data_IF_829448501223
#
_entry.id   IF_829448501223
#
_cell.length_a   1.000
_cell.length_b   1.000
_cell.length_c   1.000
_cell.angle_alpha   90.00
_cell.angle_beta   90.00
_cell.angle_gamma   90.00
#
_symmetry.space_group_name_H-M   'P 1'
#
loop_
_entity.id
_entity.type
_entity.pdbx_description
1 polymer ?
#
# COMPACT_ATOMS: atom_id res chain seq x y z
N UNK A 1 -27.89 -2.67 -18.50
CA UNK A 1 -28.37 -2.70 -17.69
C UNK A 1 -27.68 -2.23 -16.66
N UNK A 2 -26.39 -2.18 -16.36
CA UNK A 2 -25.60 -2.00 -15.53
C UNK A 2 -25.04 -0.49 -15.55
N UNK A 3 -25.12 0.52 -16.11
CA UNK A 3 -24.73 1.70 -16.21
C UNK A 3 -25.25 2.44 -14.76
N UNK A 4 -26.11 2.08 -14.36
CA UNK A 4 -27.17 3.16 -13.05
C UNK A 4 -26.26 2.32 -12.06
N UNK A 5 -26.11 0.84 -11.78
CA UNK A 5 -25.47 0.37 -10.37
C UNK A 5 -23.99 0.53 -10.63
N UNK A 6 -23.47 0.92 -11.45
CA UNK A 6 -22.00 1.66 -11.43
C UNK A 6 -21.80 3.22 -10.88
N UNK A 7 -22.48 4.29 -11.55
CA UNK A 7 -23.15 5.45 -11.10
C UNK A 7 -22.94 5.25 -9.51
N UNK A 8 -24.17 4.86 -9.14
CA UNK A 8 -24.47 4.74 -7.67
C UNK A 8 -23.46 4.05 -6.66
N UNK A 9 -23.07 3.25 -7.23
CA UNK A 9 -21.78 2.61 -6.64
C UNK A 9 -20.54 3.73 -5.58
N UNK A 10 -20.17 4.35 -7.43
CA UNK A 10 -19.17 5.58 -7.40
C UNK A 10 -19.86 6.60 -6.69
N UNK A 11 -21.05 7.06 -6.49
CA UNK A 11 -21.05 8.10 -5.79
C UNK A 11 -21.51 7.79 -4.25
N UNK A 12 -21.61 6.54 -3.75
CA UNK A 12 -21.70 6.18 -2.56
C UNK A 12 -20.09 6.18 -2.28
N UNK A 13 -18.94 5.45 -2.90
CA UNK A 13 -17.72 5.52 -2.57
C UNK A 13 -17.16 7.05 -2.13
N UNK A 14 -17.96 7.96 -3.18
CA UNK A 14 -17.36 9.15 -3.25
C UNK A 14 -17.77 10.10 -2.14
N UNK A 15 -19.00 9.68 -1.78
CA UNK A 15 -19.72 10.44 -0.03
C UNK A 15 -18.56 9.01 1.26
N UNK A 16 -18.54 8.30 1.23
CA UNK A 16 -17.62 7.37 2.11
C UNK A 16 -16.65 8.32 2.09
N UNK A 17 -15.83 8.41 0.88
CA UNK A 17 -14.00 8.80 0.92
C UNK A 17 -14.31 10.38 1.43
N UNK A 18 -15.51 11.17 1.57
CA UNK A 18 -15.83 12.84 1.61
C UNK A 18 -14.64 13.23 2.98
N UNK A 19 -13.68 12.84 3.17
CA UNK A 19 -12.85 13.24 4.67
C UNK A 19 -12.96 14.78 4.58
N UNK A 20 -13.14 14.90 5.64
CA UNK A 20 -13.33 16.59 5.81
C UNK A 20 -12.16 17.28 6.39
N UNK A 21 -11.54 16.73 6.59
CA UNK A 21 -10.11 17.06 7.07
C UNK A 21 -9.48 17.18 6.11
N UNK A 22 -9.13 19.05 6.26
CA UNK A 22 -7.90 19.26 5.43
C UNK A 22 -6.11 18.33 5.79
N UNK A 23 -6.01 18.36 4.36
CA UNK A 23 -4.69 17.16 4.78
C UNK A 23 -3.45 17.40 5.55
N UNK A 24 -2.64 16.61 6.57
CA UNK A 24 -1.62 17.45 7.29
C UNK A 24 -1.08 18.76 7.09
N UNK A 25 -1.25 19.81 7.93
CA UNK A 25 -0.49 21.04 7.62
C UNK A 25 1.21 21.06 7.22
N UNK A 26 0.74 21.80 6.22
CA UNK A 26 2.48 22.02 5.49
C UNK A 26 3.28 22.61 6.67
N UNK A 27 4.44 22.34 7.01
CA UNK A 27 5.49 22.73 8.22
C UNK A 27 5.72 23.98 7.16
N UNK A 28 6.39 24.88 8.13
CA UNK A 28 7.24 26.53 8.32
C UNK A 28 8.03 26.10 6.83
N UNK A 29 8.05 26.96 5.72
CA UNK A 29 8.39 27.09 5.08
C UNK A 29 9.87 26.92 5.10
N UNK A 30 10.51 27.85 5.76
CA UNK A 30 11.82 27.75 6.33
C UNK A 30 12.72 26.27 7.09
N UNK A 31 11.83 25.59 7.75
CA UNK A 31 12.03 24.36 7.93
C UNK A 31 11.95 23.45 6.68
N UNK A 32 11.16 23.94 5.92
CA UNK A 32 11.66 22.93 4.38
C UNK A 32 12.62 22.79 3.67
N UNK A 33 12.93 24.60 3.20
CA UNK A 33 14.33 24.67 2.84
C UNK A 33 15.77 24.28 3.31
N UNK A 34 15.67 23.77 4.79
CA UNK A 34 16.74 23.51 5.47
C UNK A 34 16.78 22.09 4.81
N UNK A 35 15.38 21.80 5.30
CA UNK A 35 15.53 20.36 5.15
C UNK A 35 16.29 19.84 3.50
N UNK A 36 15.95 20.46 1.98
CA UNK A 36 16.15 20.40 1.03
C UNK A 36 17.65 20.64 0.99
N UNK A 37 18.09 21.51 1.67
CA UNK A 37 19.69 22.55 1.93
C UNK A 37 20.47 21.58 1.91
N UNK A 38 20.13 20.59 3.27
CA UNK A 38 20.94 19.59 4.10
C UNK A 38 21.10 18.67 3.47
N UNK A 39 19.92 18.08 2.59
CA UNK A 39 19.85 16.40 1.72
C UNK A 39 20.27 16.66 0.30
N UNK A 40 20.67 18.39 -0.06
CA UNK A 40 21.53 18.53 -1.59
C UNK A 40 22.85 18.44 -1.43
N UNK A 41 23.39 19.63 -0.22
CA UNK A 41 24.82 19.46 0.11
C UNK A 41 25.15 18.27 0.61
N UNK A 42 24.54 17.35 1.54
CA UNK A 42 24.97 16.04 1.91
C UNK A 42 24.56 14.61 0.96
N UNK A 43 24.85 14.30 0.02
CA UNK A 43 24.38 12.91 -0.61
C UNK A 43 24.21 11.98 -0.36
N UNK A 44 24.95 11.63 0.70
CA UNK A 44 25.09 10.57 1.37
C UNK A 44 24.10 10.35 2.81
N UNK A 45 23.80 11.74 3.45
CA UNK A 45 22.80 11.64 4.42
C UNK A 45 21.37 10.86 4.43
N UNK A 46 21.02 10.16 4.94
CA UNK A 46 19.59 9.30 5.28
C UNK A 46 18.91 10.45 6.13
N UNK A 47 17.23 10.06 5.86
CA UNK A 47 16.32 10.75 6.91
C UNK A 47 16.90 11.03 8.52
N UNK A 48 17.33 10.09 8.80
CA UNK A 48 18.00 9.95 10.44
C UNK A 48 18.95 10.48 10.73
N UNK A 49 19.84 10.85 9.58
CA UNK A 49 20.77 11.33 10.19
C UNK A 49 20.41 13.33 10.10
N UNK A 50 19.62 13.91 8.85
CA UNK A 50 19.00 15.23 8.91
C UNK A 50 18.05 15.28 10.00
N UNK A 51 17.38 14.56 10.12
CA UNK A 51 16.47 14.54 11.98
C UNK A 51 16.87 14.78 13.23
N UNK A 52 18.47 14.00 13.35
CA UNK A 52 19.41 14.31 14.36
C UNK A 52 20.16 15.16 14.20
N UNK A 53 20.22 16.32 12.62
CA UNK A 53 21.26 17.95 12.69
C UNK A 53 19.75 19.08 12.69
N UNK A 54 18.41 18.44 12.91
CA UNK A 54 17.38 19.26 12.73
C UNK A 54 16.96 19.05 14.36
N UNK A 55 17.17 18.45 14.99
CA UNK A 55 17.14 17.85 16.10
C UNK A 55 17.70 18.91 17.15
N UNK A 56 19.23 18.69 16.91
CA UNK A 56 20.19 19.36 17.43
C UNK A 56 19.90 20.60 17.28
N UNK A 57 19.65 21.55 16.25
CA UNK A 57 18.97 22.92 15.88
C UNK A 57 17.61 23.25 16.67
N UNK A 58 17.18 22.58 17.94
CA UNK A 58 16.17 22.77 18.44
C UNK A 58 14.73 22.83 17.58
N UNK A 59 14.56 21.89 16.30
CA UNK A 59 13.76 21.73 15.36
C UNK A 59 13.31 19.91 15.92
N UNK A 60 11.66 20.02 16.32
CA UNK A 60 10.98 18.63 16.61
C UNK A 60 10.56 18.01 15.56
N UNK A 61 10.47 17.24 14.32
CA UNK A 61 9.93 17.12 13.49
C UNK A 61 9.78 15.78 13.59
N UNK A 62 8.67 14.63 12.44
CA UNK A 62 8.51 13.35 12.64
C UNK A 62 9.61 13.30 11.66
N UNK A 63 10.04 12.05 11.32
CA UNK A 63 10.89 11.64 10.25
C UNK A 63 10.03 11.61 8.83
N UNK A 64 8.90 11.26 8.71
CA UNK A 64 7.92 10.97 7.45
C UNK A 64 8.25 12.38 6.97
N UNK A 65 8.31 13.42 7.93
CA UNK A 65 7.90 15.35 7.45
C UNK A 65 9.53 15.52 6.56
N UNK A 66 11.05 14.88 7.37
CA UNK A 66 12.07 14.76 6.71
C UNK A 66 11.78 13.89 5.10
N UNK A 67 11.86 12.58 5.07
CA UNK A 67 11.68 11.99 3.90
C UNK A 67 10.66 12.56 2.76
N UNK A 68 9.64 13.60 3.19
CA UNK A 68 8.52 14.34 1.97
C UNK A 68 9.25 14.81 1.34
N UNK A 69 10.29 15.47 2.45
CA UNK A 69 10.82 16.37 1.56
C UNK A 69 12.21 16.89 1.09
N UNK A 70 12.88 15.48 1.70
CA UNK A 70 14.32 15.59 0.75
C UNK A 70 13.96 14.74 -0.43
N UNK A 71 14.98 15.69 -1.29
CA UNK A 71 15.30 15.38 -2.99
C UNK A 71 14.89 13.79 -3.24
N UNK A 72 13.79 13.33 -3.98
CA UNK A 72 13.85 11.85 -4.17
C UNK A 72 14.94 11.67 -4.98
N UNK A 73 15.81 11.01 -4.64
CA UNK A 73 16.95 10.19 -5.34
C UNK A 73 16.36 8.78 -6.09
N UNK A 74 17.48 8.70 -6.87
CA UNK A 74 16.48 7.31 -7.50
C UNK A 74 17.17 5.89 -7.15
N UNK A 75 16.90 5.86 -6.02
CA UNK A 75 17.56 4.73 -5.24
C UNK A 75 16.86 3.39 -5.60
N UNK A 76 16.71 3.13 -6.42
CA UNK A 76 16.18 1.86 -6.63
C UNK A 76 17.38 0.70 -6.85
N UNK A 77 17.57 -0.53 -6.37
CA UNK A 77 18.85 -1.79 -7.05
C UNK A 77 18.34 -0.98 -8.28
N UNK A 78 19.82 -1.66 -9.19
CA UNK A 78 20.14 -1.24 -10.38
C UNK A 78 19.57 -2.58 -11.29
N UNK A 79 18.69 -3.63 -10.84
CA UNK A 79 17.88 -4.18 -11.61
C UNK A 79 16.61 -3.74 -11.83
N UNK A 80 15.88 -3.84 -13.12
CA UNK A 80 14.74 -3.58 -13.51
C UNK A 80 13.71 -4.47 -12.67
N UNK A 81 12.80 -3.72 -12.18
CA UNK A 81 11.50 -4.08 -11.46
C UNK A 81 11.09 -5.80 -12.28
N UNK A 82 11.09 -5.38 -13.50
CA UNK A 82 10.82 -6.40 -14.33
C UNK A 82 11.58 -8.14 -14.11
N UNK A 83 12.85 -7.53 -14.06
CA UNK A 83 13.69 -8.56 -13.50
C UNK A 83 13.62 -8.82 -12.02
N UNK A 84 13.63 -8.17 -11.42
CA UNK A 84 13.14 -9.23 -10.12
C UNK A 84 11.89 -9.59 -10.14
N UNK A 85 10.63 -9.28 -10.76
CA UNK A 85 9.52 -10.34 -10.50
C UNK A 85 9.97 -11.01 -11.70
N UNK A 86 10.41 -11.30 -13.17
CA UNK A 86 11.02 -12.46 -13.45
C UNK A 86 11.59 -13.54 -12.89
N UNK A 87 12.70 -13.15 -11.93
CA UNK A 87 13.11 -14.23 -10.84
C UNK A 87 12.05 -14.72 -9.47
N UNK A 88 11.47 -14.15 -9.17
CA UNK A 88 10.86 -14.48 -7.86
C UNK A 88 9.25 -14.63 -8.18
N UNK A 89 8.50 -14.41 -9.48
CA UNK A 89 6.97 -14.89 -9.33
C UNK A 89 6.39 -16.20 -9.73
N UNK A 90 7.74 -17.05 -9.87
CA UNK A 90 7.25 -18.62 -9.76
C UNK A 90 7.26 -18.68 -8.14
N UNK A 91 8.02 -18.54 -7.58
CA UNK A 91 7.52 -18.79 -5.95
C UNK A 91 7.10 -17.31 -5.06
N UNK A 92 6.15 -16.73 -5.62
CA UNK A 92 5.17 -15.78 -4.67
C UNK A 92 4.20 -15.73 -5.73
N UNK A 93 3.17 -15.51 -4.29
CA UNK A 93 2.02 -15.41 -4.57
C UNK A 93 1.51 -14.32 -4.16
N UNK A 94 0.76 -13.48 -4.24
CA UNK A 94 -0.10 -11.94 -4.52
C UNK A 94 -1.59 -12.38 -3.76
N UNK A 95 -1.74 -11.72 -2.33
CA UNK A 95 -3.17 -11.84 -1.97
C UNK A 95 -3.80 -10.25 -1.60
N UNK A 96 -5.14 -10.05 -2.48
CA UNK A 96 -5.79 -8.62 -1.57
C UNK A 96 -7.09 -8.95 -1.99
N UNK A 97 -7.75 -8.13 -1.39
CA UNK A 97 -9.44 -7.87 -1.36
C UNK A 97 -10.13 -7.32 -2.58
N UNK A 98 -10.93 -7.43 -3.17
CA UNK A 98 -11.54 -6.53 -3.47
C UNK A 98 -13.28 -6.52 -3.09
N UNK A 99 -13.91 -4.92 -3.19
CA UNK A 99 -14.92 -4.87 -2.80
C UNK A 99 -16.05 -4.88 -3.89
N UNK A 100 -17.40 -5.99 -4.03
CA UNK A 100 -18.03 -6.34 -4.44
C UNK A 100 -19.46 -5.46 -4.16
N UNK A 101 -20.38 -4.51 -4.45
CA UNK A 101 -21.54 -4.01 -3.60
C UNK A 101 -22.48 -5.59 -4.01
N UNK A 102 -23.02 -6.05 -3.26
CA UNK A 102 -24.09 -7.14 -3.24
C UNK A 102 -25.81 -5.96 -3.74
N UNK A 103 -26.47 -6.39 -4.28
CA UNK A 103 -28.12 -5.61 -4.67
C UNK A 103 -28.38 -4.71 -3.56
N UNK A 104 -28.52 -5.74 -2.41
CA UNK A 104 -28.79 -4.26 -1.21
C UNK A 104 -27.68 -3.13 -0.59
N UNK A 105 -26.80 -2.96 -1.49
CA UNK A 105 -25.27 -2.29 -1.28
C UNK A 105 -24.43 -2.79 -0.54
N UNK A 106 -24.87 -3.61 0.33
CA UNK A 106 -23.70 -4.15 1.59
C UNK A 106 -22.97 -4.78 0.43
N UNK A 107 -21.92 -4.18 1.23
CA UNK A 107 -20.25 -4.89 0.43
C UNK A 107 -19.97 -6.19 0.74
N UNK A 108 -19.41 -6.53 -0.29
CA UNK A 108 -18.82 -8.12 0.01
C UNK A 108 -17.27 -8.06 -0.39
N UNK A 109 -16.55 -8.46 0.52
CA UNK A 109 -15.70 -8.88 0.57
C UNK A 109 -15.11 -9.94 0.17
N UNK A 110 -14.06 -10.10 -1.55
CA UNK A 110 -13.90 -10.88 -1.96
C UNK A 110 -12.04 -11.23 -1.76
N UNK A 111 -12.23 -11.77 -0.95
CA UNK A 111 -10.31 -12.24 -0.89
C UNK A 111 -9.77 -13.43 -2.07
N UNK A 112 -8.66 -13.57 -2.15
CA UNK A 112 -8.43 -14.26 -3.28
C UNK A 112 -6.55 -14.05 -3.08
N UNK A 113 -6.40 -15.43 -3.83
CA UNK A 113 -4.87 -15.53 -3.65
C UNK A 113 -4.48 -15.80 -4.89
N UNK A 114 -3.33 -15.37 -5.89
CA UNK A 114 -3.34 -15.70 -7.00
C UNK A 114 -1.67 -15.83 -7.42
N UNK A 115 -1.05 -16.62 -7.87
CA UNK A 115 -0.20 -17.03 -8.32
C UNK A 115 0.95 -16.13 -9.18
N UNK A 116 2.00 -15.41 -8.97
CA UNK A 116 2.42 -14.61 -9.64
C UNK A 116 2.75 -14.71 -10.87
N UNK A 117 3.84 -15.89 -11.40
CA UNK A 117 3.90 -16.22 -12.84
C UNK A 117 3.11 -16.62 -13.31
N UNK A 118 2.48 -17.72 -13.41
CA UNK A 118 1.21 -18.53 -14.19
C UNK A 118 -0.26 -17.24 -14.27
N UNK A 119 -0.25 -16.60 -13.00
CA UNK A 119 -1.68 -15.34 -13.02
C UNK A 119 -3.09 -16.46 -12.69
N UNK A 120 -2.75 -17.39 -12.29
CA UNK A 120 -3.36 -18.21 -11.69
C UNK A 120 -4.29 -18.21 -10.29
N UNK A 121 -5.46 -18.13 -10.62
CA UNK A 121 -6.48 -18.05 -8.78
C UNK A 121 -6.05 -19.21 -8.31
N UNK A 122 -5.59 -19.17 -6.63
CA UNK A 122 -5.57 -20.66 -6.05
C UNK A 122 -6.04 -20.43 -5.41
N UNK A 123 -6.92 -19.49 -4.35
CA UNK A 123 -8.00 -19.56 -3.93
C UNK A 123 -8.98 -18.03 -3.95
N UNK A 124 -10.34 -18.83 -3.46
CA UNK A 124 -11.06 -17.24 -3.85
C UNK A 124 -12.08 -17.97 -2.60
N UNK A 125 -12.67 -16.12 -1.47
CA UNK A 125 -13.16 -16.52 -0.63
C UNK A 125 -14.23 -15.19 -0.58
N UNK A 126 -15.71 -15.43 -0.36
CA UNK A 126 -16.46 -14.39 -0.10
C UNK A 126 -16.80 -13.71 1.30
N UNK A 127 -16.84 -13.22 1.78
CA UNK A 127 -17.14 -12.53 3.29
C UNK A 127 -18.04 -10.86 3.20
N UNK A 128 -19.12 -11.26 3.75
CA UNK A 128 -19.80 -9.76 4.31
C UNK A 128 -19.22 -8.68 5.43
N UNK A 129 -17.91 -9.78 6.46
CA UNK A 129 -17.15 -9.35 7.49
C UNK A 129 -15.54 -9.81 7.63
N UNK A 130 -14.44 -9.07 6.82
CA UNK A 130 -13.54 -10.06 6.86
C UNK A 130 -12.69 -9.10 8.08
N UNK A 131 -13.10 -9.94 8.95
CA UNK A 131 -12.10 -10.24 10.50
C UNK A 131 -10.53 -10.55 10.17
N UNK A 132 -10.13 -10.51 11.33
CA UNK A 132 -8.41 -11.07 10.93
C UNK A 132 -8.34 -12.44 11.47
N UNK A 133 -9.26 -13.04 12.20
CA UNK A 133 -9.73 -14.25 12.54
C UNK A 133 -10.14 -15.07 11.44
N UNK A 134 -11.05 -14.69 10.16
CA UNK A 134 -11.70 -15.38 9.75
C UNK A 134 -10.60 -15.56 8.34
N UNK A 135 -9.92 -14.12 8.02
CA UNK A 135 -8.33 -14.06 6.94
C UNK A 135 -7.48 -15.17 7.78
N UNK A 136 -7.15 -15.40 8.86
CA UNK A 136 -6.36 -16.24 9.52
C UNK A 136 -6.60 -17.37 8.93
N UNK A 137 -7.61 -18.22 9.11
CA UNK A 137 -8.33 -19.31 8.78
C UNK A 137 -7.89 -19.38 7.33
N UNK A 138 -8.82 -18.15 6.11
CA UNK A 138 -8.76 -19.17 5.11
C UNK A 138 -7.66 -19.01 4.59
N UNK A 139 -6.36 -18.47 5.35
CA UNK A 139 -4.60 -18.63 4.86
C UNK A 139 -4.29 -19.97 5.23
N UNK A 140 -4.77 -20.22 6.42
CA UNK A 140 -4.42 -21.57 6.40
C UNK A 140 -5.14 -23.03 5.67
N UNK A 141 -6.01 -22.54 5.40
CA UNK A 141 -6.82 -23.27 4.01
C UNK A 141 -6.18 -23.33 2.77
N UNK A 142 -5.57 -22.35 2.53
CA UNK A 142 -5.15 -22.01 1.41
C UNK A 142 -3.64 -22.11 1.33
N UNK A 143 -3.45 -22.70 2.20
CA UNK A 143 -2.30 -23.11 2.07
C UNK A 143 -2.07 -24.51 2.42
N UNK A 144 -3.18 -24.93 2.87
CA UNK A 144 -2.85 -26.44 3.20
C UNK A 144 -3.60 -27.32 2.10
N UNK A 145 -4.56 -26.47 0.97
CA UNK A 145 -4.68 -26.62 -0.10
C UNK A 145 -3.30 -26.54 -1.23
N UNK A 146 -3.12 -25.99 -0.96
CA UNK A 146 -1.52 -25.47 -2.12
C UNK A 146 -0.61 -26.91 -1.95
N UNK A 147 -0.76 -27.61 -0.57
CA UNK A 147 0.41 -28.65 -0.28
C UNK A 147 -0.07 -30.04 -0.43
N UNK A 148 -1.59 -30.28 -1.04
CA UNK A 148 -2.28 -31.09 -1.06
C UNK A 148 -2.34 -31.42 -2.62
N UNK A 149 -2.79 -30.44 -3.28
CA UNK A 149 -2.99 -30.82 -4.59
C UNK A 149 -1.39 -30.99 -5.58
N UNK A 150 -0.56 -31.98 -6.10
CA UNK A 150 0.87 -31.90 -6.37
C UNK A 150 0.17 -31.51 -7.80
N UNK A 151 1.08 -30.25 -8.21
CA UNK A 151 1.08 -29.75 -9.76
C UNK A 151 1.94 -30.78 -10.19
#
# INVERSE_FOLDING_TARGET
MIKWHREAYRSFWKWISRRNNPGRPAIRSLLRGEIIRMATENPTWGPERILGELRMGGHHVHINTVRRYMPKRRNGPEGNWKSFLDLHASQTAAMDFFVVPAWNFTPLYVFFIIHHATREILHINVTTHPKMDWLRQKLKEALADSLTSPK
#
